data_IF_916217861469
#
_entry.id   IF_916217861469
#
_cell.length_a   1.000
_cell.length_b   1.000
_cell.length_c   1.000
_cell.angle_alpha   90.00
_cell.angle_beta   90.00
_cell.angle_gamma   90.00
#
_symmetry.space_group_name_H-M   'P 1'
#
loop_
_entity.id
_entity.type
_entity.pdbx_description
1 polymer ?
#
# COMPACT_ATOMS: atom_id res chain seq x y z
N UNK A 1 -2.75 -2.74 -18.80
CA UNK A 1 -2.94 -4.56 -18.00
C UNK A 1 -3.74 -4.98 -18.96
N UNK A 2 -4.70 -4.79 -18.87
CA UNK A 2 -6.14 -5.84 -19.55
C UNK A 2 -5.98 -5.67 -21.13
N UNK A 3 -5.47 -4.40 -21.72
CA UNK A 3 -5.29 -4.36 -23.21
C UNK A 3 -4.36 -5.41 -23.35
N UNK A 4 -3.32 -5.14 -23.06
CA UNK A 4 -1.94 -6.42 -23.18
C UNK A 4 -2.41 -7.49 -23.03
N UNK A 5 -3.15 -7.85 -21.92
CA UNK A 5 -3.61 -9.80 -22.36
C UNK A 5 -4.46 -9.92 -22.95
N UNK A 6 -5.36 -8.80 -23.74
CA UNK A 6 -6.50 -9.06 -24.72
C UNK A 6 -5.90 -9.35 -26.24
N UNK A 7 -5.08 -8.56 -25.98
CA UNK A 7 -3.98 -8.68 -27.54
C UNK A 7 -2.83 -9.45 -27.76
N UNK A 8 -2.59 -10.83 -26.32
CA UNK A 8 -2.25 -11.24 -26.19
C UNK A 8 -2.62 -12.62 -26.48
N UNK A 9 -4.21 -12.55 -25.83
CA UNK A 9 -5.08 -13.70 -25.81
C UNK A 9 -5.53 -14.24 -27.31
N UNK A 10 -5.90 -13.09 -28.28
CA UNK A 10 -6.31 -12.93 -29.37
C UNK A 10 -4.70 -13.82 -30.22
N UNK A 11 -3.61 -13.25 -29.67
CA UNK A 11 -2.53 -13.97 -30.58
C UNK A 11 -2.11 -15.05 -30.40
N UNK A 12 -2.12 -15.50 -28.91
CA UNK A 12 -2.26 -17.37 -28.71
C UNK A 12 -3.57 -18.09 -29.82
N UNK A 13 -4.73 -17.27 -29.48
CA UNK A 13 -5.68 -17.93 -30.15
C UNK A 13 -5.39 -17.97 -31.31
N UNK A 14 -5.01 -17.31 -32.34
CA UNK A 14 -4.71 -17.86 -33.76
C UNK A 14 -3.61 -18.68 -33.80
N UNK A 15 -2.60 -18.75 -32.71
CA UNK A 15 -1.34 -19.69 -32.57
C UNK A 15 -2.15 -20.97 -32.40
N UNK A 16 -2.98 -21.27 -31.63
CA UNK A 16 -3.76 -22.35 -31.16
C UNK A 16 -4.56 -23.11 -32.74
N UNK A 17 -5.29 -22.15 -33.24
CA UNK A 17 -6.62 -22.54 -34.27
C UNK A 17 -5.41 -22.89 -35.32
N UNK A 18 -3.85 -22.11 -35.72
CA UNK A 18 -3.14 -22.54 -37.01
C UNK A 18 -2.78 -24.43 -36.39
N UNK A 19 -1.93 -24.59 -35.11
CA UNK A 19 -1.82 -25.78 -34.60
C UNK A 19 -3.04 -26.90 -34.77
N UNK A 20 -4.10 -26.98 -34.70
CA UNK A 20 -5.39 -27.36 -34.42
C UNK A 20 -5.51 -27.69 -36.02
N UNK A 21 -5.28 -26.66 -36.98
CA UNK A 21 -5.46 -27.10 -38.53
C UNK A 21 -4.48 -27.91 -39.08
N UNK A 22 -3.25 -27.64 -38.43
CA UNK A 22 -1.98 -28.79 -39.19
C UNK A 22 -1.92 -29.89 -38.19
N UNK A 23 -2.99 -29.66 -37.12
CA UNK A 23 -3.00 -31.29 -36.35
C UNK A 23 -3.92 -32.26 -37.25
N UNK A 24 -4.94 -31.65 -37.52
CA UNK A 24 -6.07 -32.61 -38.35
C UNK A 24 -5.47 -33.10 -39.34
N UNK A 25 -4.83 -32.31 -40.37
CA UNK A 25 -4.14 -32.91 -41.44
C UNK A 25 -2.91 -33.75 -41.31
N UNK A 26 -2.10 -33.90 -40.23
CA UNK A 26 -0.86 -34.51 -39.71
C UNK A 26 0.19 -34.30 -39.70
N UNK A 27 -0.27 -32.73 -39.56
CA UNK A 27 1.58 -31.86 -39.69
C UNK A 27 2.40 -31.93 -38.62
N UNK A 28 1.15 -31.95 -37.35
CA UNK A 28 1.80 -31.82 -36.08
C UNK A 28 1.61 -32.85 -35.11
N UNK A 29 2.08 -32.64 -33.89
CA UNK A 29 1.60 -33.85 -32.85
C UNK A 29 0.59 -33.23 -32.38
N UNK A 30 -0.17 -34.36 -31.47
CA UNK A 30 -1.40 -33.93 -30.88
C UNK A 30 -0.75 -32.71 -29.43
N UNK A 31 0.14 -33.35 -28.83
CA UNK A 31 1.19 -33.16 -28.11
C UNK A 31 1.01 -31.12 -28.17
N UNK A 32 1.66 -30.67 -29.39
CA UNK A 32 1.62 -29.61 -30.09
C UNK A 32 0.28 -28.66 -29.86
N UNK A 33 -0.83 -29.52 -29.63
CA UNK A 33 -2.15 -28.81 -29.85
C UNK A 33 -2.52 -28.54 -28.14
N UNK A 34 -1.93 -29.51 -27.42
CA UNK A 34 -2.14 -29.58 -25.62
C UNK A 34 -1.36 -28.70 -25.25
N UNK A 35 -0.05 -28.32 -25.76
CA UNK A 35 0.96 -26.99 -24.88
C UNK A 35 0.07 -25.59 -25.81
N UNK A 36 -0.26 -25.58 -27.01
CA UNK A 36 -0.92 -24.24 -27.29
C UNK A 36 -2.14 -24.03 -26.65
N UNK A 37 -2.89 -24.92 -26.23
CA UNK A 37 -3.87 -24.80 -25.15
C UNK A 37 -4.05 -24.54 -23.58
N UNK A 38 -2.58 -25.13 -23.29
CA UNK A 38 -2.92 -24.99 -22.05
C UNK A 38 -1.97 -23.64 -22.03
N UNK A 39 -1.61 -22.77 -22.82
CA UNK A 39 -0.87 -21.53 -22.70
C UNK A 39 -1.93 -20.78 -22.79
N UNK A 40 -3.31 -20.70 -23.86
CA UNK A 40 -4.31 -20.01 -23.84
C UNK A 40 -5.07 -19.97 -22.51
N UNK A 41 -5.37 -21.40 -21.84
CA UNK A 41 -5.33 -21.28 -20.65
C UNK A 41 -4.64 -20.23 -19.60
N UNK A 42 -3.72 -20.48 -19.49
CA UNK A 42 -3.10 -19.69 -18.42
C UNK A 42 -3.12 -18.08 -19.06
N UNK A 43 -3.44 -17.14 -20.38
CA UNK A 43 -3.59 -16.23 -20.56
C UNK A 43 -5.00 -15.77 -20.24
N UNK A 44 -6.49 -16.63 -20.15
CA UNK A 44 -7.66 -16.79 -19.80
C UNK A 44 -7.62 -16.32 -18.30
N UNK A 45 -6.71 -17.09 -17.81
CA UNK A 45 -6.81 -16.91 -16.15
C UNK A 45 -6.03 -15.25 -15.86
N UNK A 46 -4.94 -14.96 -16.67
CA UNK A 46 -4.59 -13.54 -16.39
C UNK A 46 -5.34 -12.75 -16.63
N UNK A 47 -6.37 -12.37 -17.77
CA UNK A 47 -7.30 -12.07 -18.17
C UNK A 47 -8.09 -11.69 -17.16
N UNK A 48 -8.80 -12.70 -16.29
CA UNK A 48 -9.39 -12.56 -14.86
C UNK A 48 -8.71 -11.77 -13.95
N UNK A 49 -7.36 -12.31 -13.44
CA UNK A 49 -6.55 -11.52 -12.50
C UNK A 49 -6.61 -9.86 -13.28
N UNK A 50 -6.30 -9.70 -14.33
CA UNK A 50 -6.14 -8.24 -14.46
C UNK A 50 -7.77 -7.62 -14.37
N UNK A 51 -8.32 -7.96 -14.86
CA UNK A 51 -9.78 -7.68 -14.15
C UNK A 51 -10.13 -7.35 -13.23
N UNK A 52 -9.89 -8.69 -11.96
CA UNK A 52 -9.87 -8.40 -10.71
C UNK A 52 -9.38 -6.93 -10.13
N UNK A 53 -8.08 -7.25 -10.65
CA UNK A 53 -7.03 -5.76 -10.33
C UNK A 53 -7.41 -4.35 -10.69
N UNK A 54 -7.99 -4.32 -11.77
CA UNK A 54 -8.86 -3.12 -11.99
C UNK A 54 -10.16 -3.15 -11.48
N UNK A 55 -10.72 -4.12 -11.17
CA UNK A 55 -12.14 -3.64 -10.71
C UNK A 55 -11.91 -3.23 -8.83
N UNK A 56 -10.40 -3.89 -8.20
CA UNK A 56 -10.20 -3.50 -7.00
C UNK A 56 -9.67 -2.13 -7.13
N UNK A 57 -9.00 -1.50 -8.14
CA UNK A 57 -8.61 -0.40 -8.11
C UNK A 57 -9.01 0.76 -8.09
N UNK A 58 -10.17 0.59 -9.06
CA UNK A 58 -11.81 1.36 -8.86
C UNK A 58 -12.26 1.45 -7.82
N UNK A 59 -12.27 0.67 -7.13
CA UNK A 59 -13.49 0.62 -5.82
C UNK A 59 -12.04 0.78 -4.69
N UNK A 60 -11.22 0.50 -4.86
CA UNK A 60 -9.97 1.60 -3.60
C UNK A 60 -10.37 3.16 -4.16
N UNK A 61 -10.78 3.59 -5.50
CA UNK A 61 -10.63 4.96 -5.79
C UNK A 61 -12.06 5.17 -5.41
N UNK A 62 -13.16 4.79 -5.31
CA UNK A 62 -14.44 4.90 -4.78
C UNK A 62 -14.84 5.19 -2.93
N UNK A 63 -13.82 4.20 -2.39
CA UNK A 63 -13.51 4.10 -0.91
C UNK A 63 -12.74 5.71 -0.98
N UNK A 64 -12.01 6.02 -1.61
CA UNK A 64 -11.19 7.19 -1.18
C UNK A 64 -11.94 8.44 -1.81
N UNK A 65 -12.80 8.60 -2.73
CA UNK A 65 -12.91 10.06 -3.27
C UNK A 65 -14.79 9.95 -2.92
N UNK A 66 -15.28 8.79 -2.61
CA UNK A 66 -16.82 8.36 -2.17
C UNK A 66 -17.52 9.02 -3.27
N UNK A 67 -17.09 8.90 -4.64
CA UNK A 67 -17.62 8.31 -6.12
C UNK A 67 -17.70 7.63 -6.66
N UNK A 68 -18.43 7.24 -8.15
CA UNK A 68 -18.02 5.88 -8.65
C UNK A 68 -17.90 6.76 -10.41
N UNK A 69 -16.69 6.34 -11.03
CA UNK A 69 -16.07 6.90 -11.89
C UNK A 69 -16.39 5.81 -13.10
N UNK A 70 -17.75 5.96 -14.04
CA UNK A 70 -17.38 4.55 -14.98
C UNK A 70 -16.53 4.83 -15.88
N UNK A 71 -15.93 5.24 -15.99
CA UNK A 71 -14.31 6.09 -17.06
C UNK A 71 -13.57 6.67 -16.22
N UNK A 72 -12.00 6.45 -16.49
CA UNK A 72 -10.88 6.84 -15.59
C UNK A 72 -10.65 7.40 -17.12
N UNK A 73 -9.92 8.41 -17.23
CA UNK A 73 -8.69 9.46 -18.00
C UNK A 73 -7.24 8.17 -18.02
N UNK A 74 -7.79 7.22 -19.46
CA UNK A 74 -6.21 7.03 -19.43
C UNK A 74 -4.80 7.84 -19.52
N UNK A 75 -3.73 7.43 -19.07
CA UNK A 75 -2.43 7.90 -19.30
C UNK A 75 -2.27 8.25 -20.67
N UNK A 76 -2.30 9.26 -21.04
CA UNK A 76 -1.56 9.83 -22.42
C UNK A 76 -0.18 9.63 -22.97
N UNK A 77 -0.08 8.34 -23.23
CA UNK A 77 1.47 7.68 -23.18
C UNK A 77 2.33 8.70 -24.52
N UNK A 78 1.38 9.01 -25.62
CA UNK A 78 2.12 9.98 -26.24
C UNK A 78 2.79 11.64 -25.93
N UNK A 79 2.47 11.67 -24.88
CA UNK A 79 2.82 13.27 -24.21
C UNK A 79 3.31 13.17 -22.64
N UNK A 80 3.92 11.75 -22.33
CA UNK A 80 4.15 11.72 -20.70
C UNK A 80 5.41 12.17 -21.12
N UNK A 81 6.48 12.65 -19.58
CA UNK A 81 7.07 13.42 -20.04
C UNK A 81 7.61 13.25 -18.65
N UNK A 82 8.99 12.50 -18.69
CA UNK A 82 9.54 12.63 -16.92
C UNK A 82 10.12 13.53 -16.60
N UNK A 83 9.53 14.23 -15.32
CA UNK A 83 10.78 15.01 -14.76
C UNK A 83 11.79 14.54 -13.58
N UNK A 84 12.81 15.14 -13.81
CA UNK A 84 13.91 14.87 -12.77
C UNK A 84 13.37 15.03 -11.40
N UNK A 85 13.48 14.59 -10.65
CA UNK A 85 13.12 14.87 -9.30
C UNK A 85 14.31 15.92 -8.80
N UNK A 86 13.64 17.16 -7.60
CA UNK A 86 14.45 17.95 -7.07
C UNK A 86 16.14 17.09 -6.60
N UNK A 87 17.04 17.73 -6.21
CA UNK A 87 18.36 17.62 -5.61
C UNK A 87 17.63 17.15 -4.14
N UNK A 88 18.36 16.22 -3.73
CA UNK A 88 17.75 15.00 -2.43
C UNK A 88 17.98 16.00 -1.07
N UNK A 89 18.94 16.80 -1.01
CA UNK A 89 19.52 17.95 -0.42
C UNK A 89 17.80 19.26 -0.13
N UNK A 90 17.67 19.28 -1.57
CA UNK A 90 16.32 20.66 -1.12
C UNK A 90 14.74 19.66 -0.75
N UNK A 91 14.69 18.34 -0.94
CA UNK A 91 13.66 17.58 -0.38
C UNK A 91 13.72 17.61 0.92
N UNK A 92 14.46 17.14 1.63
CA UNK A 92 14.82 16.77 2.68
C UNK A 92 14.92 18.17 3.68
N UNK A 93 15.13 19.05 3.43
CA UNK A 93 15.48 20.30 3.60
C UNK A 93 13.24 20.65 3.41
N UNK A 94 13.06 20.77 2.89
CA UNK A 94 11.53 20.75 2.76
C UNK A 94 10.88 20.09 3.95
N UNK A 95 11.18 19.01 3.56
CA UNK A 95 10.85 17.51 4.56
C UNK A 95 10.87 18.13 6.06
N UNK A 96 11.82 18.89 6.35
CA UNK A 96 12.22 19.35 8.00
C UNK A 96 11.33 19.87 8.28
N UNK A 97 10.63 21.12 7.19
CA UNK A 97 9.50 21.87 7.96
C UNK A 97 8.31 21.85 7.66
N UNK A 98 8.05 21.05 6.87
CA UNK A 98 6.81 20.58 6.37
C UNK A 98 6.28 19.07 6.30
N UNK A 99 7.15 18.36 6.86
CA UNK A 99 6.49 17.00 7.29
C UNK A 99 5.89 16.82 8.16
N UNK A 100 4.36 16.51 8.14
CA UNK A 100 3.21 16.62 9.43
C UNK A 100 3.35 15.65 10.62
N UNK A 101 4.34 14.35 9.92
CA UNK A 101 4.37 13.42 11.00
C UNK A 101 5.59 13.79 11.86
N UNK A 102 6.45 14.79 11.70
CA UNK A 102 7.79 15.35 12.07
C UNK A 102 7.02 16.46 13.44
N UNK A 103 6.58 17.25 12.80
CA UNK A 103 5.52 18.04 13.56
C UNK A 103 4.50 17.42 14.94
N UNK A 104 4.37 16.87 14.28
CA UNK A 104 3.43 15.65 15.42
C UNK A 104 4.16 15.53 16.42
N UNK A 105 5.32 14.63 16.05
CA UNK A 105 6.23 14.09 17.01
C UNK A 105 6.77 14.96 17.58
N UNK A 106 6.82 16.26 17.18
CA UNK A 106 7.58 17.17 18.23
C UNK A 106 6.50 18.07 18.94
N UNK A 107 4.89 17.98 18.45
CA UNK A 107 4.21 18.58 19.38
C UNK A 107 4.38 17.66 20.85
N UNK A 108 3.77 15.88 20.58
CA UNK A 108 3.68 14.85 21.01
C UNK A 108 4.90 15.21 22.15
N UNK A 109 6.24 14.95 21.95
CA UNK A 109 7.18 15.43 22.78
C UNK A 109 7.40 16.81 23.69
N UNK A 110 6.77 17.91 23.22
CA UNK A 110 6.65 19.03 23.84
C UNK A 110 5.28 19.07 24.96
N UNK A 111 3.88 18.23 24.58
CA UNK A 111 2.93 17.76 25.45
C UNK A 111 3.73 17.27 26.37
N UNK A 112 4.57 16.17 26.00
CA UNK A 112 5.21 14.95 27.59
C UNK A 112 6.52 15.54 28.07
N UNK A 113 6.54 16.96 27.64
CA UNK A 113 7.75 17.61 28.54
C UNK A 113 7.20 18.72 29.39
N UNK A 114 6.28 19.23 28.99
CA UNK A 114 4.88 20.03 29.76
C UNK A 114 4.67 19.16 30.60
N UNK A 115 3.65 18.43 30.47
CA UNK A 115 3.27 17.24 31.70
C UNK A 115 4.17 16.80 32.56
N UNK A 116 5.43 16.75 32.35
CA UNK A 116 6.59 16.32 32.92
C UNK A 116 7.73 17.60 33.61
N UNK A 117 7.16 18.70 34.71
CA UNK A 117 8.02 19.51 35.10
C UNK A 117 9.59 18.97 36.03
N UNK A 118 10.01 19.44 36.04
CA UNK A 118 11.47 19.38 36.34
C UNK A 118 11.91 19.14 37.59
N UNK A 119 10.29 19.53 38.82
CA UNK A 119 10.62 19.57 39.93
C UNK A 119 9.74 18.45 40.60
N UNK A 120 8.65 17.56 39.39
CA UNK A 120 7.97 16.66 40.26
C UNK A 120 8.32 15.24 40.85
N UNK A 121 9.70 15.10 41.41
CA UNK A 121 10.67 14.15 41.42
C UNK A 121 10.74 13.85 42.57
N UNK A 122 10.63 14.83 43.99
CA UNK A 122 11.52 15.15 45.06
C UNK A 122 10.84 16.11 46.44
N UNK A 123 9.26 15.86 46.22
CA UNK A 123 8.87 16.74 47.45
C UNK A 123 7.70 16.30 48.58
N UNK A 124 7.59 15.06 48.34
CA UNK A 124 6.53 14.13 48.98
C UNK A 124 6.02 13.37 49.53
N UNK A 125 7.65 12.37 49.77
CA UNK A 125 7.87 11.46 50.50
C UNK A 125 8.61 11.24 52.19
N UNK A 126 8.51 12.55 52.81
CA UNK A 126 9.10 12.83 54.40
C UNK A 126 8.10 13.56 55.42
N UNK A 127 6.83 13.36 55.42
CA UNK A 127 6.06 14.21 56.54
C UNK A 127 5.09 12.64 56.63
N UNK A 128 5.27 11.88 56.82
CA UNK A 128 4.31 10.93 57.57
C UNK A 128 4.55 9.78 58.59
N UNK A 129 5.48 9.90 58.96
CA UNK A 129 6.24 9.19 60.15
C UNK A 129 6.48 9.27 61.80
N UNK A 130 6.14 11.08 61.99
CA UNK A 130 7.02 12.10 63.50
C UNK A 130 5.95 11.53 63.85
N UNK A 131 4.42 11.94 63.54
CA UNK A 131 3.17 11.93 64.49
C UNK A 131 2.79 11.13 64.85
N UNK A 132 3.04 9.70 65.41
CA UNK A 132 1.82 8.35 65.51
C UNK A 132 2.58 8.17 66.85
N UNK A 133 3.21 8.75 67.35
CA UNK A 133 4.25 7.69 68.82
C UNK A 133 4.60 8.69 69.91
N UNK A 134 3.32 9.95 70.38
CA UNK A 134 3.51 10.53 71.55
C UNK A 134 2.43 10.45 72.50
N UNK A 135 1.19 9.86 72.33
CA UNK A 135 -0.24 10.04 73.15
C UNK A 135 -0.33 8.67 73.48
N UNK A 136 0.29 7.24 73.83
CA UNK A 136 -0.09 6.31 74.54
C UNK A 136 1.33 6.29 75.47
N UNK A 137 1.81 6.97 76.47
CA UNK A 137 2.12 6.75 77.64
C UNK A 137 1.42 7.69 78.55
N UNK A 138 0.74 7.05 80.35
CA UNK A 138 0.16 7.55 80.94
C UNK A 138 -1.51 7.93 80.55
N UNK A 139 -2.23 7.03 80.28
CA UNK A 139 -3.44 6.95 81.82
C UNK A 139 -3.91 4.84 81.72
N UNK A 140 -3.88 4.95 82.93
CA UNK A 140 -4.17 3.13 83.54
C UNK A 140 -3.09 2.02 83.11
#
# INVERSE_FOLDING_TARGET
MLSYTQAQKEAIYRQLDQTTQRFNVGLVAITDVQNARAQYDTVLANEVTARNNLDNAVEELRQVTGNYYPELASLNVEHFKTDKPKAVNALLKEAENRNLSLLQARLSQDLARGANPPGAGRSSAEAESNGFNRYFRYVL
#
